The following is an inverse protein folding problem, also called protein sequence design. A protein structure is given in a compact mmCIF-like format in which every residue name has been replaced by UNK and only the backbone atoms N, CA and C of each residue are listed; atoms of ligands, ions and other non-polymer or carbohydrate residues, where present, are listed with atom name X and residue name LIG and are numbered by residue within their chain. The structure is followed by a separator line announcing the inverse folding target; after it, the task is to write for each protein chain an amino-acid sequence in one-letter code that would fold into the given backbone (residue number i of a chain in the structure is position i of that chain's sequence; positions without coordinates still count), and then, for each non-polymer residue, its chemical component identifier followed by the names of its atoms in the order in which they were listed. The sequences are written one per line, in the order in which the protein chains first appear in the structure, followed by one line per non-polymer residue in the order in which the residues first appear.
data_IF_762967501273
#
_entry.id   IF_762967501273
#
_cell.length_a   1.000
_cell.length_b   1.000
_cell.length_c   1.000
_cell.angle_alpha   90.00
_cell.angle_beta   90.00
_cell.angle_gamma   90.00
#
_symmetry.space_group_name_H-M   'P 1'
#
loop_
_entity.id
_entity.type
_entity.pdbx_description
1 polymer ?
#
# COMPACT_ATOMS: atom_id res chain seq x y z
N UNK A 1 -29.59 -43.34 -23.80
CA UNK A 1 -29.23 -42.93 -24.79
C UNK A 1 -27.98 -41.94 -24.66
N UNK A 2 -27.16 -42.47 -23.92
CA UNK A 2 -26.03 -41.27 -23.27
C UNK A 2 -25.19 -41.00 -24.60
N UNK A 3 -24.85 -39.96 -24.91
CA UNK A 3 -24.14 -39.38 -25.66
C UNK A 3 -22.19 -39.14 -25.01
N UNK A 4 -22.05 -40.21 -25.07
CA UNK A 4 -20.45 -39.79 -24.74
C UNK A 4 -19.85 -39.05 -25.60
N UNK A 5 -20.15 -37.77 -25.67
CA UNK A 5 -19.23 -36.76 -26.13
C UNK A 5 -17.62 -37.45 -25.94
N UNK A 6 -16.78 -37.80 -26.96
CA UNK A 6 -15.49 -38.43 -26.96
C UNK A 6 -15.11 -36.86 -27.01
N UNK A 7 -13.88 -36.68 -26.22
CA UNK A 7 -13.28 -35.60 -26.24
C UNK A 7 -11.81 -35.82 -26.62
N UNK A 8 -11.73 -36.29 -27.92
CA UNK A 8 -10.69 -36.34 -29.00
C UNK A 8 -9.84 -35.54 -29.22
N UNK A 9 -8.91 -34.99 -27.58
CA UNK A 9 -7.40 -34.22 -28.36
C UNK A 9 -6.43 -35.24 -28.71
N UNK A 10 -6.39 -35.33 -30.30
CA UNK A 10 -6.13 -36.22 -30.99
C UNK A 10 -3.95 -35.50 -30.96
N UNK A 11 -3.48 -36.52 -30.37
CA UNK A 11 -2.00 -36.01 -30.10
C UNK A 11 -0.97 -35.58 -31.66
N UNK A 12 -2.13 -34.97 -32.45
CA UNK A 12 -0.99 -34.46 -33.32
C UNK A 12 -1.85 -32.77 -33.95
N UNK A 13 -2.05 -32.20 -32.74
CA UNK A 13 -2.09 -30.68 -32.78
C UNK A 13 -0.73 -30.11 -33.26
N UNK A 14 -1.15 -29.68 -34.15
CA UNK A 14 0.30 -28.53 -34.66
C UNK A 14 1.09 -27.47 -33.84
N UNK A 15 1.96 -27.44 -33.56
CA UNK A 15 2.35 -25.94 -33.04
C UNK A 15 2.39 -24.54 -33.10
N UNK A 16 1.69 -23.88 -32.76
CA UNK A 16 1.13 -22.92 -33.14
C UNK A 16 1.95 -21.38 -33.30
N UNK A 17 2.86 -21.62 -31.94
CA UNK A 17 3.63 -20.57 -31.83
C UNK A 17 4.79 -21.51 -30.84
N UNK A 18 6.03 -20.99 -31.13
CA UNK A 18 7.34 -21.60 -30.46
C UNK A 18 8.21 -20.27 -29.74
N UNK A 19 8.50 -19.87 -28.13
CA UNK A 19 9.08 -19.59 -27.73
C UNK A 19 10.20 -19.49 -26.83
N UNK A 20 11.45 -18.73 -26.57
CA UNK A 20 12.29 -18.41 -26.57
C UNK A 20 11.72 -18.48 -24.87
N UNK A 21 12.66 -19.61 -23.62
CA UNK A 21 11.92 -19.14 -22.29
C UNK A 21 13.14 -18.65 -21.93
N UNK A 22 13.97 -17.60 -20.83
CA UNK A 22 14.99 -17.01 -20.20
C UNK A 22 14.43 -16.63 -18.86
N UNK A 23 15.36 -17.16 -18.24
CA UNK A 23 15.29 -17.25 -17.11
C UNK A 23 16.84 -15.88 -16.44
N UNK A 24 15.83 -14.88 -15.50
CA UNK A 24 16.57 -13.78 -15.46
C UNK A 24 16.92 -13.96 -13.16
N UNK A 25 18.00 -13.70 -12.79
CA UNK A 25 18.38 -14.06 -11.52
C UNK A 25 18.73 -12.44 -10.96
N UNK A 26 19.29 -11.60 -11.75
CA UNK A 26 19.33 -10.34 -11.42
C UNK A 26 18.46 -9.34 -10.50
N UNK A 27 16.76 -9.45 -10.23
CA UNK A 27 16.45 -9.03 -9.89
C UNK A 27 15.64 -10.03 -8.65
N UNK A 28 16.26 -10.88 -8.45
CA UNK A 28 15.09 -11.94 -7.58
C UNK A 28 15.18 -11.61 -6.46
N UNK A 29 16.14 -11.34 -5.80
CA UNK A 29 16.79 -10.75 -4.29
C UNK A 29 15.59 -9.63 -4.11
N UNK A 30 15.44 -8.76 -4.74
CA UNK A 30 14.95 -7.74 -4.70
C UNK A 30 13.42 -7.01 -5.31
N UNK A 31 13.20 -7.69 -6.20
CA UNK A 31 11.53 -7.99 -6.32
C UNK A 31 10.44 -7.59 -6.21
N UNK A 32 9.88 -7.00 -5.76
CA UNK A 32 8.60 -7.23 -5.09
C UNK A 32 7.49 -6.85 -5.67
N UNK A 33 6.36 -7.73 -5.55
CA UNK A 33 4.80 -7.56 -5.90
C UNK A 33 4.08 -6.81 -5.33
N UNK A 34 3.66 -5.46 -5.54
CA UNK A 34 2.28 -4.60 -4.91
C UNK A 34 1.30 -5.11 -5.37
N UNK A 35 0.16 -5.39 -4.09
CA UNK A 35 -1.19 -5.65 -4.68
C UNK A 35 -1.95 -4.84 -3.82
N UNK A 36 -2.92 -4.06 -4.70
CA UNK A 36 -3.59 -3.22 -4.05
C UNK A 36 -5.41 -3.75 -3.99
N UNK A 37 -6.28 -4.64 -2.87
CA UNK A 37 -7.14 -5.35 -3.29
C UNK A 37 -8.10 -3.97 -3.28
N UNK A 38 -8.04 -3.19 -2.83
CA UNK A 38 -9.29 -2.28 -2.68
C UNK A 38 -9.19 -0.97 -4.41
N UNK A 39 -8.41 -1.07 -5.05
CA UNK A 39 -8.22 -0.35 -6.05
C UNK A 39 -8.68 -0.94 -7.09
N UNK A 40 -9.80 -0.44 -8.09
CA UNK A 40 -10.37 -0.92 -9.39
C UNK A 40 -9.15 -0.36 -10.58
N UNK A 41 -8.75 -1.55 -11.38
CA UNK A 41 -7.94 -1.04 -12.62
C UNK A 41 -8.26 -0.40 -12.93
N UNK A 42 -9.18 0.69 -13.31
CA UNK A 42 -9.45 1.29 -14.54
C UNK A 42 -8.86 2.64 -13.94
N UNK A 43 -8.69 3.10 -12.46
CA UNK A 43 -8.00 4.24 -12.16
C UNK A 43 -6.71 4.08 -11.99
N UNK A 44 -5.61 3.97 -12.53
CA UNK A 44 -4.41 3.62 -12.06
C UNK A 44 -4.09 5.02 -11.86
N UNK A 45 -4.81 6.44 -12.27
CA UNK A 45 -4.33 7.63 -12.33
C UNK A 45 -3.52 8.14 -11.32
N UNK A 46 -1.91 8.18 -11.95
CA UNK A 46 -0.72 8.47 -11.42
C UNK A 46 -0.55 9.94 -10.38
N UNK A 47 -1.67 10.51 -10.10
CA UNK A 47 -1.54 12.17 -9.81
C UNK A 47 -1.45 12.09 -8.34
N UNK A 48 -1.05 11.17 -7.44
CA UNK A 48 -0.71 11.16 -5.99
C UNK A 48 1.17 11.14 -6.39
N UNK A 49 1.31 12.31 -6.15
CA UNK A 49 2.88 12.20 -5.65
C UNK A 49 3.50 11.29 -4.89
N UNK A 50 4.54 10.69 -5.26
CA UNK A 50 5.01 9.52 -3.78
C UNK A 50 5.72 10.77 -2.85
N UNK A 51 6.06 11.00 -1.97
CA UNK A 51 6.58 12.20 -0.94
C UNK A 51 7.45 10.94 -0.34
N UNK A 52 7.29 9.71 0.08
CA UNK A 52 8.34 9.02 0.99
C UNK A 52 7.70 7.90 0.63
N UNK A 53 8.88 7.07 0.90
CA UNK A 53 8.35 5.07 0.51
C UNK A 53 9.53 4.70 1.71
N UNK A 54 9.26 4.11 2.96
CA UNK A 54 10.04 3.19 3.90
C UNK A 54 9.71 1.58 3.93
N UNK A 55 10.75 0.97 3.62
CA UNK A 55 10.81 -0.40 4.11
C UNK A 55 11.56 -0.94 5.62
N UNK A 56 10.87 -1.95 6.12
CA UNK A 56 11.81 -2.94 7.07
C UNK A 56 11.85 -3.82 6.37
N UNK A 57 12.98 -4.63 5.84
CA UNK A 57 13.49 -5.59 5.45
C UNK A 57 13.29 -6.91 5.50
N UNK A 58 13.81 -7.19 6.75
CA UNK A 58 13.38 -8.10 7.95
C UNK A 58 12.27 -8.64 7.85
N UNK A 59 10.89 -7.56 8.06
CA UNK A 59 9.60 -7.91 8.36
C UNK A 59 8.93 -7.44 7.21
N UNK A 60 9.71 -7.48 6.16
CA UNK A 60 8.73 -6.93 4.74
C UNK A 60 7.87 -6.09 4.93
N UNK A 61 7.66 -5.15 5.71
CA UNK A 61 6.39 -4.22 5.81
C UNK A 61 7.22 -2.92 4.96
N UNK A 62 6.25 -2.74 4.35
CA UNK A 62 6.42 -0.69 3.72
C UNK A 62 5.25 0.29 4.18
N UNK A 63 5.53 1.18 3.96
CA UNK A 63 5.02 2.51 4.33
C UNK A 63 5.18 3.33 3.20
N UNK A 64 4.11 3.60 2.58
CA UNK A 64 4.45 4.78 1.07
C UNK A 64 3.28 5.97 1.47
N UNK A 65 3.83 6.99 1.41
CA UNK A 65 3.25 8.33 1.55
C UNK A 65 2.88 9.36 0.76
N UNK A 66 1.58 9.35 0.38
CA UNK A 66 1.53 9.77 -1.58
C UNK A 66 0.43 11.30 -0.81
N UNK A 67 1.26 12.14 -1.68
CA UNK A 67 0.38 13.56 -1.69
C UNK A 67 -0.72 13.61 -2.13
N UNK A 68 -1.74 14.23 -1.68
CA UNK A 68 -3.29 14.80 -1.74
C UNK A 68 -3.47 15.91 -2.48
N UNK A 69 -3.91 15.75 -4.08
CA UNK A 69 -3.83 17.57 -4.35
C UNK A 69 -5.24 18.04 -3.39
N UNK A 70 -5.07 18.96 -2.68
CA UNK A 70 -5.86 19.81 -1.70
C UNK A 70 -6.87 21.03 -2.79
N UNK A 71 -6.76 21.28 -4.05
CA UNK A 71 -7.57 21.73 -4.88
C UNK A 71 -8.43 21.37 -6.10
N UNK A 72 -8.15 19.80 -6.06
CA UNK A 72 -9.25 18.93 -6.79
C UNK A 72 -10.28 19.39 -5.74
N UNK A 73 -11.41 19.34 -6.84
CA UNK A 73 -12.81 19.72 -6.70
C UNK A 73 -13.26 18.76 -5.79
N UNK A 74 -12.64 17.13 -5.74
CA UNK A 74 -13.50 16.36 -4.80
C UNK A 74 -12.73 16.17 -3.18
N UNK A 75 -11.38 17.00 -2.92
CA UNK A 75 -10.94 18.08 -1.35
C UNK A 75 -12.23 18.75 -0.80
N UNK A 76 -11.97 18.13 0.74
CA UNK A 76 -12.71 19.50 1.27
C UNK A 76 -11.67 20.14 2.05
N UNK A 77 -11.77 21.00 2.36
CA UNK A 77 -10.85 22.21 2.59
C UNK A 77 -10.83 22.03 4.12
N UNK A 78 -11.99 22.29 4.54
CA UNK A 78 -12.81 22.45 5.67
C UNK A 78 -12.30 21.22 6.72
N UNK A 79 -12.32 19.91 5.81
CA UNK A 79 -12.71 18.88 6.86
C UNK A 79 -10.93 18.94 6.97
N UNK A 80 -10.20 18.63 5.86
CA UNK A 80 -8.63 18.65 5.89
C UNK A 80 -8.07 19.52 6.93
N UNK A 81 -8.35 20.70 7.17
CA UNK A 81 -7.76 21.55 8.60
C UNK A 81 -8.55 21.09 9.62
N UNK A 82 -9.64 20.81 10.20
CA UNK A 82 -10.29 20.12 11.22
C UNK A 82 -9.29 18.79 11.41
N UNK A 83 -9.02 17.94 10.62
CA UNK A 83 -8.15 17.00 10.63
C UNK A 83 -6.87 16.80 11.16
N UNK A 84 -6.24 17.74 10.00
CA UNK A 84 -4.53 18.27 10.66
C UNK A 84 -4.67 18.69 12.19
N UNK A 85 -6.08 19.68 12.27
CA UNK A 85 -6.08 20.81 13.74
C UNK A 85 -6.23 19.39 15.01
N UNK A 86 -6.64 18.60 14.37
CA UNK A 86 -7.08 17.05 15.35
C UNK A 86 -5.75 15.97 15.78
N UNK A 87 -4.79 16.14 14.75
CA UNK A 87 -3.64 15.16 14.94
C UNK A 87 -2.63 15.91 15.14
N UNK A 88 -2.46 17.44 15.22
CA UNK A 88 -1.47 18.68 15.64
C UNK A 88 -1.91 19.14 16.63
N UNK A 89 -2.74 19.53 17.03
CA UNK A 89 -3.40 20.16 17.56
C UNK A 89 -3.00 21.28 18.03
N UNK A 90 -2.80 22.35 19.17
CA UNK A 90 -2.06 23.59 18.86
C UNK A 90 -0.26 23.82 18.98
N UNK A 91 0.27 22.88 18.11
CA UNK A 91 1.76 22.88 18.26
C UNK A 91 2.43 24.24 17.86
N UNK A 92 2.95 24.93 18.62
CA UNK A 92 3.49 25.94 18.44
C UNK A 92 5.09 25.63 18.05
N UNK A 93 6.10 24.75 18.67
CA UNK A 93 6.96 24.86 18.96
C UNK A 93 7.72 22.63 18.51
N UNK A 94 6.84 22.03 17.85
CA UNK A 94 7.38 20.63 17.73
C UNK A 94 7.11 20.39 15.74
N UNK A 95 7.89 18.85 15.45
CA UNK A 95 7.42 18.87 14.27
C UNK A 95 5.43 18.26 14.23
N UNK A 96 4.66 18.61 13.28
CA UNK A 96 3.70 18.27 13.20
C UNK A 96 3.87 17.27 11.74
N UNK A 97 2.69 16.26 12.31
CA UNK A 97 2.42 15.40 11.31
C UNK A 97 1.56 15.70 10.00
N UNK A 98 1.04 17.07 9.97
CA UNK A 98 0.89 17.90 9.19
C UNK A 98 1.35 19.26 8.52
N UNK A 99 2.54 19.44 7.88
CA UNK A 99 3.17 20.62 8.15
C UNK A 99 2.47 21.61 7.78
N UNK A 100 1.87 21.91 6.63
CA UNK A 100 0.96 22.54 5.87
C UNK A 100 -0.51 23.49 6.50
N UNK A 101 -0.74 22.46 7.88
CA UNK A 101 -2.06 22.34 9.00
C UNK A 101 -3.86 21.91 8.39
N UNK A 102 -3.38 21.07 6.67
CA UNK A 102 -4.28 20.81 6.37
C UNK A 102 -3.60 19.63 5.89
N UNK A 103 -4.75 18.13 5.83
CA UNK A 103 -4.38 16.91 5.47
C UNK A 103 -4.00 16.49 3.83
N UNK A 104 -2.84 17.35 3.81
CA UNK A 104 -1.97 17.10 2.51
C UNK A 104 -1.53 15.57 1.85
N UNK A 105 -1.34 14.92 2.41
CA UNK A 105 -1.20 13.35 2.45
C UNK A 105 -1.88 12.35 3.19
N UNK A 106 -1.94 11.45 2.43
CA UNK A 106 -2.16 9.94 2.84
C UNK A 106 -1.37 8.91 3.00
N UNK A 107 -1.23 7.26 4.09
CA UNK A 107 -0.38 6.61 4.04
C UNK A 107 -1.15 5.58 3.49
N UNK A 108 -0.65 4.49 2.64
CA UNK A 108 -0.77 2.98 2.55
C UNK A 108 0.48 2.21 3.19
N UNK A 109 -0.11 1.42 3.65
CA UNK A 109 0.95 0.40 4.66
C UNK A 109 0.76 -0.90 3.88
N UNK A 110 1.73 -1.50 3.61
CA UNK A 110 2.01 -3.06 2.85
C UNK A 110 2.54 -3.62 3.90
N UNK A 111 1.74 -4.88 4.01
CA UNK A 111 2.40 -6.24 4.70
C UNK A 111 2.67 -7.14 3.72
N UNK A 112 3.41 -8.22 4.00
CA UNK A 112 3.95 -9.21 3.06
C UNK A 112 2.70 -10.30 3.05
N UNK A 113 2.07 -11.36 2.60
CA UNK A 113 1.02 -11.74 2.20
C UNK A 113 1.33 -13.06 2.63
N UNK A 114 2.84 -13.66 2.12
CA UNK A 114 3.26 -14.97 1.95
C UNK A 114 4.48 -15.16 2.66
N UNK A 115 3.96 -16.12 3.26
CA UNK A 115 6.00 -16.58 3.63
C UNK A 115 6.21 -17.76 3.40
N UNK A 116 7.37 -17.86 2.50
CA UNK A 116 8.27 -18.88 2.38
C UNK A 116 7.61 -19.71 0.88
N UNK A 117 9.04 -19.70 -0.02
CA UNK A 117 8.22 -20.33 -1.67
C UNK A 117 7.30 -20.38 -2.06
N UNK A 118 7.57 -18.34 -2.85
CA UNK A 118 6.94 -18.26 -3.67
C UNK A 118 7.20 -18.78 -5.21
N UNK A 119 6.42 -19.80 -5.73
CA UNK A 119 6.68 -20.33 -7.08
C UNK A 119 5.91 -19.54 -8.07
N UNK A 120 6.25 -17.98 -7.74
CA UNK A 120 6.17 -16.79 -8.89
C UNK A 120 6.98 -15.89 -9.30
N UNK A 121 6.57 -15.60 -11.15
CA UNK A 121 7.76 -15.29 -11.43
C UNK A 121 6.59 -13.93 -12.32
N UNK A 122 7.61 -13.33 -12.15
CA UNK A 122 7.41 -12.08 -13.17
C UNK A 122 7.71 -12.15 -14.75
N UNK A 123 6.84 -12.54 -15.51
CA UNK A 123 7.44 -13.24 -16.98
C UNK A 123 6.82 -11.67 -17.83
N UNK A 124 8.32 -11.13 -18.85
CA UNK A 124 8.09 -10.27 -19.54
C UNK A 124 8.18 -10.76 -20.93
N UNK A 125 7.45 -10.70 -22.30
CA UNK A 125 7.63 -10.90 -23.37
C UNK A 125 7.94 -10.14 -24.57
N UNK A 126 9.15 -10.05 -24.99
CA UNK A 126 10.03 -9.15 -26.06
C UNK A 126 10.33 -9.70 -26.97
N UNK A 127 9.86 -9.65 -28.22
CA UNK A 127 10.08 -10.23 -29.66
C UNK A 127 10.53 -11.79 -29.64
N UNK A 128 9.39 -12.12 -29.07
CA UNK A 128 8.85 -13.54 -29.11
C UNK A 128 9.69 -14.39 -28.14
N UNK A 129 10.69 -13.81 -26.81
CA UNK A 129 11.26 -14.22 -25.72
C UNK A 129 10.30 -14.00 -24.11
N UNK A 130 10.24 -14.65 -23.73
CA UNK A 130 9.79 -14.83 -22.45
C UNK A 130 10.96 -14.95 -21.61
N UNK A 131 10.75 -13.43 -20.95
CA UNK A 131 11.50 -13.44 -19.81
C UNK A 131 11.18 -13.66 -18.61
N UNK A 132 11.67 -14.39 -17.73
CA UNK A 132 11.06 -14.91 -16.04
C UNK A 132 11.69 -14.55 -15.36
N UNK A 133 11.54 -13.57 -14.51
CA UNK A 133 12.08 -13.07 -12.96
C UNK A 133 11.43 -13.84 -11.47
N UNK A 134 11.91 -14.45 -10.97
CA UNK A 134 11.36 -14.78 -9.54
C UNK A 134 11.45 -13.63 -8.49
N UNK A 135 10.41 -13.70 -7.96
CA UNK A 135 9.57 -12.55 -6.93
C UNK A 135 10.35 -13.28 -5.72
N UNK A 136 10.91 -11.80 -5.01
CA UNK A 136 11.46 -11.80 -3.52
C UNK A 136 10.05 -11.77 -2.54
N UNK A 137 9.20 -10.90 -3.18
CA UNK A 137 7.73 -11.15 -2.31
C UNK A 137 6.67 -10.51 -2.69
N UNK A 138 5.42 -11.00 -2.09
CA UNK A 138 4.12 -10.08 -2.41
C UNK A 138 3.68 -9.48 -1.32
N UNK A 139 3.41 -8.21 -1.29
CA UNK A 139 3.18 -7.03 -0.19
C UNK A 139 1.73 -6.59 -0.71
N UNK A 140 0.56 -6.91 0.00
CA UNK A 140 -0.99 -6.46 -0.11
C UNK A 140 -0.51 -5.03 0.80
N UNK A 141 -1.02 -4.16 -0.39
CA UNK A 141 -1.11 -2.29 0.25
C UNK A 141 -2.68 -1.93 0.39
N UNK A 142 -2.42 -1.68 1.80
CA UNK A 142 -3.86 -0.90 1.99
C UNK A 142 -3.65 0.25 3.00
N UNK A 143 -4.82 1.06 3.61
CA UNK A 143 -5.04 2.77 3.45
C UNK A 143 -4.28 2.51 4.86
N UNK A 144 -3.54 3.14 5.56
CA UNK A 144 -3.11 3.43 7.06
C UNK A 144 -3.88 4.89 7.34
N UNK A 145 -4.06 4.22 8.60
CA UNK A 145 -5.06 5.74 9.40
C UNK A 145 -4.19 5.85 10.66
N UNK A 146 -3.06 6.00 10.54
CA UNK A 146 -1.98 6.31 12.10
C UNK A 146 -2.62 7.52 12.41
N UNK A 147 -3.29 8.65 11.31
CA UNK A 147 -3.71 10.30 11.81
C UNK A 147 -5.16 9.90 13.11
N UNK A 148 -5.55 8.77 12.33
CA UNK A 148 -6.69 8.69 13.65
C UNK A 148 -6.02 8.06 15.35
N UNK A 149 -4.99 7.10 14.94
CA UNK A 149 -4.33 6.73 16.20
C UNK A 149 -3.95 7.73 16.64
N UNK A 150 -3.10 8.89 16.37
CA UNK A 150 -2.73 9.90 17.02
C UNK A 150 -3.95 10.79 17.68
N UNK A 151 -4.70 10.75 17.03
CA UNK A 151 -6.26 11.57 17.80
C UNK A 151 -6.47 11.30 19.04
N UNK A 152 -6.65 9.57 19.16
CA UNK A 152 -7.19 8.99 20.12
C UNK A 152 -5.98 8.87 21.12
N UNK A 153 -4.55 8.90 20.85
CA UNK A 153 -3.67 8.69 22.20
C UNK A 153 -3.72 10.33 22.61
N UNK A 154 -3.85 11.85 21.69
CA UNK A 154 -3.79 12.98 22.32
C UNK A 154 -5.40 13.31 23.14
N UNK A 155 -6.74 12.40 22.70
CA UNK A 155 -7.59 13.01 23.22
C UNK A 155 -7.34 11.92 25.09
N UNK A 156 -6.94 10.43 24.53
CA UNK A 156 -6.64 9.93 25.83
C UNK A 156 -5.53 10.56 27.20
N UNK A 157 -4.37 11.31 26.63
CA UNK A 157 -3.45 12.10 27.32
C UNK A 157 -4.36 13.51 28.01
N UNK A 158 -5.33 13.74 26.85
CA UNK A 158 -5.96 15.21 27.63
C UNK A 158 -6.81 14.80 29.11
N UNK A 159 -7.76 13.53 28.96
CA UNK A 159 -8.59 13.36 29.91
C UNK A 159 -7.48 12.84 31.44
N UNK A 160 -6.89 12.09 30.97
CA UNK A 160 -5.98 11.49 32.14
C UNK A 160 -5.42 12.78 33.20
N UNK A 161 -4.61 14.17 31.98
CA UNK A 161 -4.34 15.00 32.42
C UNK A 161 -5.61 15.72 33.49
N UNK A 162 -6.40 16.20 33.07
CA UNK A 162 -7.95 16.70 33.90
C UNK A 162 -7.79 15.69 35.00
N UNK A 163 -8.10 14.55 35.27
CA UNK A 163 -8.31 13.24 36.30
C UNK A 163 -7.33 13.94 37.43
N UNK A 164 -6.21 14.20 36.90
CA UNK A 164 -4.95 14.52 37.64
C UNK A 164 -5.42 15.62 38.53
N UNK A 165 -5.42 16.70 37.72
CA UNK A 165 -5.89 18.20 38.00
C UNK A 165 -6.95 18.18 39.23
N UNK A 166 -7.87 17.13 39.17
CA UNK A 166 -9.55 17.12 40.13
C UNK A 166 -9.12 16.65 41.19
N UNK A 167 -8.36 15.29 41.78
CA UNK A 167 -7.79 14.90 42.38
C UNK A 167 -6.25 16.03 43.90
N UNK A 168 -6.25 16.75 42.73
CA UNK A 168 -5.08 17.77 43.77
C UNK A 168 -5.57 18.82 44.56
N UNK A 169 -6.86 18.97 44.56
CA UNK A 169 -7.63 20.45 45.05
C UNK A 169 -8.45 20.00 46.29
N UNK A 170 -8.23 18.58 46.63
CA UNK A 170 -8.50 18.24 48.32
C UNK A 170 -7.73 18.23 49.06
N UNK A 171 -7.56 19.38 49.39
CA UNK A 171 -6.53 19.29 50.98
C UNK A 171 -6.68 20.44 51.56
#
# INVERSE_FOLDING_TARGET
MDTDVDNKFSDDDEVAYEANVRLTKTLSDVLNLFIYPIRHSGNISQDSTCLSARIKPKQQRVELEFGIDINAGNYDTSRGEQIAYNVDGQSSNGECYFNSGIMDKKLLVGTKVLDSDLNYALGFMRKGELHLTSLHSIIEVNPGYIHMDKIDTSTKKSLNASNYCSFSFSL
#
